data_IF_142530137807
#
_entry.id   IF_142530137807
#
_cell.length_a   1.000
_cell.length_b   1.000
_cell.length_c   1.000
_cell.angle_alpha   90.00
_cell.angle_beta   90.00
_cell.angle_gamma   90.00
#
_symmetry.space_group_name_H-M   'P 1'
#
loop_
_entity.id
_entity.type
_entity.pdbx_description
1 polymer ?
#
# COMPACT_ATOMS: atom_id res chain seq x y z
N UNK A 1 -25.46 -18.89 8.01
CA UNK A 1 -26.17 -19.83 6.78
C UNK A 1 -24.74 -20.16 5.91
N UNK A 2 -23.58 -20.93 5.90
CA UNK A 2 -22.39 -20.94 4.96
C UNK A 2 -22.75 -21.88 3.86
N UNK A 3 -23.14 -21.28 2.38
CA UNK A 3 -23.41 -22.34 1.28
C UNK A 3 -21.86 -23.01 1.28
N UNK A 4 -22.38 -24.36 0.92
CA UNK A 4 -21.55 -25.93 1.07
C UNK A 4 -22.17 -25.77 -1.04
N UNK A 5 -20.53 -25.53 -1.61
CA UNK A 5 -20.77 -25.21 -3.08
C UNK A 5 -20.17 -26.85 -3.53
N UNK A 6 -20.99 -27.86 -3.44
CA UNK A 6 -20.76 -29.32 -3.66
C UNK A 6 -19.70 -29.25 -5.21
N UNK A 7 -18.87 -29.43 -5.23
CA UNK A 7 -18.37 -29.64 -6.61
C UNK A 7 -18.46 -31.12 -7.43
N UNK A 8 -19.52 -31.60 -7.72
CA UNK A 8 -19.39 -33.11 -8.18
C UNK A 8 -19.28 -32.91 -10.03
N UNK A 9 -19.32 -31.62 -10.64
CA UNK A 9 -19.20 -32.02 -11.99
C UNK A 9 -18.03 -31.79 -12.02
N UNK A 10 -17.54 -32.94 -13.25
CA UNK A 10 -16.39 -32.46 -13.94
C UNK A 10 -16.43 -31.03 -15.00
N UNK A 11 -15.36 -30.82 -15.09
CA UNK A 11 -15.38 -29.28 -15.63
C UNK A 11 -14.29 -29.64 -17.19
N UNK A 12 -14.88 -29.89 -18.04
CA UNK A 12 -14.50 -30.13 -19.69
C UNK A 12 -14.20 -29.01 -20.14
N UNK A 13 -14.27 -27.89 -19.46
CA UNK A 13 -13.37 -26.24 -20.19
C UNK A 13 -12.56 -25.70 -19.29
N UNK A 14 -11.58 -25.52 -20.13
CA UNK A 14 -10.72 -24.39 -19.30
C UNK A 14 -10.93 -23.17 -19.46
N UNK A 15 -12.28 -22.64 -19.86
CA UNK A 15 -12.53 -21.12 -19.43
C UNK A 15 -13.59 -21.19 -18.39
N UNK A 16 -14.34 -22.50 -17.64
CA UNK A 16 -14.71 -22.29 -16.24
C UNK A 16 -13.92 -22.39 -15.30
N UNK A 17 -12.56 -23.36 -15.58
CA UNK A 17 -11.97 -23.29 -14.42
C UNK A 17 -10.81 -22.10 -14.66
N UNK A 18 -10.69 -21.37 -15.49
CA UNK A 18 -10.46 -19.72 -15.41
C UNK A 18 -11.29 -19.03 -14.23
N UNK A 19 -12.14 -18.89 -15.00
CA UNK A 19 -13.46 -18.08 -13.79
C UNK A 19 -13.58 -18.84 -12.51
N UNK A 20 -13.37 -19.87 -12.05
CA UNK A 20 -13.01 -20.35 -10.64
C UNK A 20 -11.81 -19.89 -10.47
N UNK A 21 -10.46 -19.88 -10.71
CA UNK A 21 -9.67 -19.19 -10.28
C UNK A 21 -9.92 -17.67 -10.03
N UNK A 22 -10.62 -16.86 -10.94
CA UNK A 22 -10.74 -15.58 -10.54
C UNK A 22 -11.73 -15.52 -9.41
N UNK A 23 -12.69 -16.22 -8.75
CA UNK A 23 -13.46 -16.12 -8.25
C UNK A 23 -12.90 -17.16 -6.91
N UNK A 24 -11.65 -17.48 -6.57
CA UNK A 24 -10.76 -17.72 -5.68
C UNK A 24 -9.99 -16.92 -4.62
N UNK A 25 -10.22 -15.28 -4.96
CA UNK A 25 -9.26 -14.75 -4.20
C UNK A 25 -10.07 -14.33 -3.30
N UNK A 26 -10.92 -15.08 -2.42
CA UNK A 26 -11.16 -14.98 -1.18
C UNK A 26 -10.02 -16.21 -0.39
N UNK A 27 -9.86 -15.66 1.18
CA UNK A 27 -8.71 -15.92 1.56
C UNK A 27 -8.96 -17.74 1.87
N UNK A 28 -7.85 -18.27 0.83
CA UNK A 28 -7.57 -19.58 1.09
C UNK A 28 -7.19 -20.34 2.46
N UNK A 29 -7.92 -21.05 3.22
CA UNK A 29 -8.06 -21.79 4.43
C UNK A 29 -7.40 -23.18 4.00
N UNK A 30 -6.10 -23.58 4.13
CA UNK A 30 -5.65 -24.68 4.30
C UNK A 30 -6.09 -25.78 5.30
N UNK A 31 -6.44 -27.14 4.95
CA UNK A 31 -6.45 -27.69 6.04
C UNK A 31 -5.18 -27.93 6.79
N UNK A 32 -5.47 -29.03 8.02
CA UNK A 32 -4.47 -28.90 9.05
C UNK A 32 -3.45 -30.09 8.40
N UNK A 33 -2.27 -30.14 8.16
CA UNK A 33 -1.10 -31.28 7.94
C UNK A 33 -1.31 -32.72 8.31
N UNK A 34 -2.49 -33.09 9.26
CA UNK A 34 -2.75 -34.32 10.22
C UNK A 34 -4.00 -34.70 8.62
N UNK A 35 -4.55 -34.35 8.35
CA UNK A 35 -5.57 -34.81 7.31
C UNK A 35 -5.46 -35.34 5.71
N UNK A 36 -4.68 -36.89 5.53
CA UNK A 36 -4.19 -36.62 4.50
C UNK A 36 -5.21 -36.91 3.44
N UNK A 37 -6.58 -37.88 4.00
CA UNK A 37 -7.72 -38.16 2.78
C UNK A 37 -8.26 -36.55 2.84
N UNK A 38 -8.22 -35.47 3.22
CA UNK A 38 -8.63 -34.89 3.08
C UNK A 38 -7.93 -33.37 2.26
N UNK A 39 -6.46 -33.40 2.21
CA UNK A 39 -5.84 -33.42 1.30
C UNK A 39 -5.96 -33.82 -0.42
N UNK A 40 -6.11 -35.48 -0.30
CA UNK A 40 -6.59 -35.88 -1.28
C UNK A 40 -7.74 -35.58 -2.19
N UNK A 41 -8.20 -35.27 -1.10
CA UNK A 41 -9.75 -35.06 -2.15
C UNK A 41 -9.77 -33.52 -2.03
N UNK A 42 -8.94 -32.42 -1.41
CA UNK A 42 -8.88 -30.98 -1.61
C UNK A 42 -8.60 -30.53 -3.32
N UNK A 43 -7.75 -31.44 -4.02
CA UNK A 43 -6.59 -31.17 -5.15
C UNK A 43 -8.09 -31.77 -5.82
N UNK A 44 -8.77 -31.26 -6.64
CA UNK A 44 -9.99 -31.99 -8.10
C UNK A 44 -9.07 -32.62 -8.72
N UNK A 45 -9.82 -33.44 -9.14
CA UNK A 45 -9.39 -34.70 -10.46
C UNK A 45 -9.49 -33.81 -11.13
N UNK A 46 -8.63 -32.77 -11.86
CA UNK A 46 -7.93 -31.83 -12.84
C UNK A 46 -7.50 -32.76 -13.33
N UNK A 47 -6.76 -32.16 -14.97
CA UNK A 47 -5.33 -32.65 -15.40
C UNK A 47 -3.87 -32.50 -14.95
N UNK A 48 -3.20 -32.83 -15.12
CA UNK A 48 -1.52 -32.76 -14.61
C UNK A 48 -1.22 -31.28 -15.11
N UNK A 49 -1.67 -30.68 -16.40
CA UNK A 49 -1.71 -29.35 -16.45
C UNK A 49 -2.25 -27.99 -15.62
N UNK A 50 -3.26 -27.98 -15.39
CA UNK A 50 -4.16 -27.97 -14.05
C UNK A 50 -3.67 -27.52 -12.48
N UNK A 51 -3.41 -28.78 -12.10
CA UNK A 51 -2.70 -28.83 -11.13
C UNK A 51 -1.23 -28.04 -10.73
N UNK A 52 -0.46 -28.19 -11.99
CA UNK A 52 0.81 -26.94 -12.31
C UNK A 52 0.55 -25.77 -11.78
N UNK A 53 -0.50 -25.47 -12.67
CA UNK A 53 -1.06 -24.04 -12.86
C UNK A 53 -1.28 -23.62 -11.76
N UNK A 54 -2.28 -24.10 -10.70
CA UNK A 54 -2.51 -23.86 -9.03
C UNK A 54 -1.59 -24.64 -8.45
N UNK A 55 -0.22 -24.87 -8.86
CA UNK A 55 0.70 -25.04 -7.50
C UNK A 55 1.56 -23.56 -7.63
N UNK A 56 1.62 -23.51 -9.42
CA UNK A 56 2.76 -21.62 -9.45
C UNK A 56 1.34 -20.93 -8.49
N UNK A 57 0.57 -20.97 -8.69
CA UNK A 57 -0.30 -19.86 -8.05
C UNK A 57 0.15 -19.79 -6.57
N UNK A 58 -0.51 -20.95 -6.20
CA UNK A 58 -0.14 -21.33 -4.47
C UNK A 58 1.25 -20.94 -3.85
N UNK A 59 1.93 -21.38 -4.71
CA UNK A 59 3.67 -20.63 -4.90
C UNK A 59 3.72 -19.56 -4.72
N UNK A 60 3.17 -18.31 -5.61
CA UNK A 60 3.28 -17.46 -5.76
C UNK A 60 2.43 -16.40 -4.92
N UNK A 61 1.24 -17.06 -4.23
CA UNK A 61 0.48 -16.57 -3.34
C UNK A 61 1.36 -15.95 -1.98
N UNK A 62 1.62 -17.57 -1.56
CA UNK A 62 2.57 -18.09 -0.70
C UNK A 62 3.63 -17.00 -0.34
N UNK A 63 4.70 -16.85 -1.47
CA UNK A 63 5.79 -15.60 -1.23
C UNK A 63 5.77 -14.63 -1.36
N UNK A 64 4.15 -14.13 -1.87
CA UNK A 64 3.51 -12.75 -2.50
C UNK A 64 3.41 -12.26 -0.63
N UNK A 65 2.96 -13.25 0.10
CA UNK A 65 2.22 -12.90 1.39
C UNK A 65 3.26 -13.15 2.67
N UNK A 66 4.17 -13.90 2.19
CA UNK A 66 5.61 -13.89 3.03
C UNK A 66 6.69 -13.44 2.86
N UNK A 67 6.80 -13.14 2.05
CA UNK A 67 8.14 -12.14 1.51
C UNK A 67 7.42 -10.44 0.92
N UNK A 68 6.31 -10.25 0.86
CA UNK A 68 5.54 -8.96 1.04
C UNK A 68 5.29 -8.59 2.29
N UNK A 69 6.71 -8.08 2.81
CA UNK A 69 6.77 -7.35 3.83
C UNK A 69 6.93 -5.74 3.71
N UNK A 70 6.00 -5.05 3.35
CA UNK A 70 5.76 -4.19 3.05
C UNK A 70 6.90 -3.16 3.54
N UNK A 71 7.95 -3.04 3.56
CA UNK A 71 9.25 -2.53 3.20
C UNK A 71 8.85 -1.20 3.82
N UNK A 72 9.02 -0.99 5.36
CA UNK A 72 8.93 0.00 5.66
C UNK A 72 9.85 0.95 5.58
N UNK A 73 9.88 1.53 4.52
CA UNK A 73 10.79 2.41 4.16
C UNK A 73 11.24 3.19 5.65
N UNK A 74 12.19 3.10 6.13
CA UNK A 74 12.74 4.05 7.75
C UNK A 74 12.57 5.30 7.33
N UNK A 75 11.17 6.05 8.17
CA UNK A 75 11.10 7.29 8.21
C UNK A 75 12.40 7.87 8.57
N UNK A 76 12.66 9.14 8.15
CA UNK A 76 13.38 10.16 8.41
C UNK A 76 12.90 10.80 10.06
N UNK A 77 13.86 10.83 10.70
CA UNK A 77 13.46 12.06 12.16
C UNK A 77 12.82 13.10 11.78
N UNK A 78 12.94 13.79 10.67
CA UNK A 78 12.02 14.47 10.91
C UNK A 78 10.28 14.34 10.32
N UNK A 79 9.83 13.11 9.27
CA UNK A 79 8.60 12.82 8.96
C UNK A 79 8.36 12.33 9.87
N UNK A 80 8.79 11.12 11.27
CA UNK A 80 8.26 10.58 12.25
C UNK A 80 7.76 12.25 13.85
N UNK A 81 8.59 12.96 13.73
CA UNK A 81 8.29 14.24 13.96
C UNK A 81 7.39 14.86 13.77
N UNK A 82 6.80 14.61 12.35
CA UNK A 82 5.66 15.99 12.06
C UNK A 82 4.70 14.78 11.89
N UNK A 83 4.73 12.93 12.08
CA UNK A 83 3.58 12.16 12.30
C UNK A 83 2.93 12.78 13.49
N UNK A 84 3.90 12.55 14.65
CA UNK A 84 3.82 12.92 16.46
C UNK A 84 3.06 14.09 16.17
N UNK A 85 3.76 15.27 16.00
CA UNK A 85 2.70 16.54 16.05
C UNK A 85 1.73 16.68 14.95
N UNK A 86 0.88 15.32 13.80
CA UNK A 86 -0.09 15.44 13.66
C UNK A 86 -0.88 14.57 14.29
N UNK A 87 -0.60 13.77 15.24
CA UNK A 87 -0.92 13.23 16.40
C UNK A 87 -1.64 13.91 17.19
N UNK A 88 -0.67 14.55 17.80
CA UNK A 88 -0.74 15.62 18.81
C UNK A 88 -2.26 16.64 18.43
N UNK A 89 -2.13 17.30 16.95
CA UNK A 89 -2.83 18.27 16.57
C UNK A 89 -4.53 17.60 16.48
N UNK A 90 -4.01 16.55 15.90
CA UNK A 90 -5.55 15.75 15.84
C UNK A 90 -6.43 15.52 17.45
N UNK A 91 -5.57 15.06 18.27
CA UNK A 91 -5.83 14.98 19.70
C UNK A 91 -6.63 16.38 20.15
N UNK A 92 -5.52 17.23 20.23
CA UNK A 92 -6.18 18.70 20.74
C UNK A 92 -7.97 18.92 20.23
N UNK A 93 -7.53 19.42 18.87
CA UNK A 93 -9.14 19.27 18.05
C UNK A 93 -10.33 18.58 18.91
N UNK A 94 -9.44 16.99 19.13
CA UNK A 94 -11.04 16.24 19.71
C UNK A 94 -11.26 16.88 21.08
N UNK A 95 -10.18 17.33 21.83
CA UNK A 95 -10.28 17.46 23.28
C UNK A 95 -10.87 19.08 23.77
N UNK A 96 -10.53 19.96 22.32
CA UNK A 96 -11.27 21.25 21.91
C UNK A 96 -12.74 20.88 21.59
N UNK A 97 -13.41 19.72 20.93
CA UNK A 97 -14.74 19.47 21.15
C UNK A 97 -15.25 19.09 22.68
N UNK A 98 -14.81 18.50 23.44
CA UNK A 98 -15.17 18.18 24.93
C UNK A 98 -15.16 19.60 25.62
N UNK A 99 -14.34 20.09 25.53
CA UNK A 99 -13.80 20.97 26.70
C UNK A 99 -14.59 22.15 26.84
N UNK A 100 -14.86 22.89 27.98
CA UNK A 100 -15.80 23.64 28.73
C UNK A 100 -15.18 25.58 28.21
N UNK A 101 -15.42 26.25 27.30
CA UNK A 101 -15.14 27.55 27.07
C UNK A 101 -14.15 28.05 27.75
N UNK A 102 -13.65 28.18 28.40
CA UNK A 102 -12.63 28.45 29.65
C UNK A 102 -11.22 27.70 29.38
N UNK A 103 -11.48 26.51 29.23
CA UNK A 103 -10.54 25.33 29.00
C UNK A 103 -10.39 25.67 27.16
N UNK A 104 -10.76 25.86 26.74
CA UNK A 104 -10.82 25.82 24.98
C UNK A 104 -9.27 27.10 24.39
N UNK A 105 -9.95 28.62 24.90
CA UNK A 105 -8.60 29.20 24.81
C UNK A 105 -7.02 28.62 25.19
N UNK A 106 -6.56 27.91 26.30
CA UNK A 106 -5.54 27.41 26.54
C UNK A 106 -5.19 26.32 25.62
N UNK A 107 -6.38 25.26 25.45
CA UNK A 107 -6.47 24.47 24.30
C UNK A 107 -5.69 24.98 23.10
N UNK A 108 -6.46 26.03 22.49
CA UNK A 108 -6.43 26.88 21.16
C UNK A 108 -4.80 27.21 20.83
N UNK A 109 -4.39 27.95 22.58
CA UNK A 109 -3.29 28.55 22.32
C UNK A 109 -2.14 27.27 21.83
N UNK A 110 -2.13 25.82 22.67
CA UNK A 110 -1.39 24.72 22.39
C UNK A 110 -1.55 24.80 21.02
N UNK A 111 -2.91 23.91 20.32
CA UNK A 111 -2.88 23.99 18.99
C UNK A 111 -2.20 24.79 18.08
N UNK A 112 -2.25 26.15 18.17
CA UNK A 112 -1.38 27.00 17.30
C UNK A 112 -0.05 27.05 17.51
N UNK A 113 0.76 26.47 18.45
CA UNK A 113 1.79 26.15 18.50
C UNK A 113 2.43 25.39 17.72
N UNK A 114 1.81 24.15 18.32
CA UNK A 114 2.08 22.73 17.64
C UNK A 114 1.81 22.71 16.41
N UNK A 115 1.05 23.58 15.19
CA UNK A 115 0.46 24.02 13.96
C UNK A 115 1.59 24.99 13.53
N UNK A 116 2.49 25.89 14.33
CA UNK A 116 3.04 26.47 14.13
C UNK A 116 4.46 25.69 13.82
N UNK A 117 4.82 24.40 14.46
CA UNK A 117 6.08 23.96 14.72
C UNK A 117 5.99 23.10 13.33
N UNK A 118 4.89 22.41 13.36
CA UNK A 118 4.29 21.57 12.02
C UNK A 118 5.14 22.34 10.75
N UNK A 119 4.66 23.43 10.81
CA UNK A 119 4.51 24.41 9.01
C UNK A 119 6.04 24.40 9.36
N UNK A 120 6.93 25.09 10.54
CA UNK A 120 8.29 25.03 10.11
C UNK A 120 9.25 24.31 9.40
N UNK A 121 8.99 22.42 10.01
CA UNK A 121 9.33 21.64 9.45
C UNK A 121 8.94 20.79 8.57
N UNK A 122 7.85 21.11 8.31
CA UNK A 122 7.41 21.21 6.82
C UNK A 122 8.13 21.71 5.75
N UNK A 123 8.21 22.89 6.17
CA UNK A 123 8.81 24.10 5.05
C UNK A 123 10.43 23.84 4.97
N UNK A 124 11.13 23.51 6.53
CA UNK A 124 12.72 22.76 5.98
C UNK A 124 12.71 21.31 5.13
N UNK A 125 11.82 20.68 5.24
CA UNK A 125 12.06 19.45 4.48
C UNK A 125 11.36 19.80 3.15
N UNK A 126 10.72 20.73 3.05
CA UNK A 126 9.71 21.27 1.50
C UNK A 126 11.02 21.91 0.77
N UNK A 127 11.83 22.73 1.77
CA UNK A 127 12.95 23.40 1.22
C UNK A 127 14.18 22.60 0.52
N UNK A 128 14.24 21.53 1.27
CA UNK A 128 15.88 20.60 0.92
C UNK A 128 15.07 19.86 -0.19
N UNK A 129 13.69 19.31 -0.23
CA UNK A 129 13.56 18.64 -1.45
C UNK A 129 13.99 19.65 -2.43
N UNK A 130 13.46 20.69 -2.44
CA UNK A 130 13.54 21.72 -3.77
C UNK A 130 14.84 22.13 -4.11
N UNK A 131 16.23 22.02 -3.31
CA UNK A 131 17.39 22.16 -3.54
C UNK A 131 17.82 20.94 -3.94
N UNK A 132 17.31 19.77 -4.03
CA UNK A 132 17.50 18.26 -4.48
C UNK A 132 17.46 18.34 -5.74
N UNK A 133 15.94 18.59 -6.06
CA UNK A 133 15.00 18.88 -6.92
C UNK A 133 16.16 19.36 -8.07
N UNK A 134 16.52 21.11 -7.89
CA UNK A 134 16.98 21.88 -8.31
C UNK A 134 18.62 21.37 -8.92
N UNK A 135 19.61 20.82 -8.10
CA UNK A 135 20.27 19.51 -8.34
C UNK A 135 20.51 18.52 -9.07
N UNK A 136 19.57 18.07 -9.02
CA UNK A 136 19.16 16.84 -9.90
C UNK A 136 19.35 16.99 -11.37
N UNK A 137 18.02 18.25 -11.42
CA UNK A 137 17.64 19.01 -12.80
C UNK A 137 18.95 19.42 -13.45
N UNK A 138 19.70 20.07 -12.69
CA UNK A 138 21.00 20.46 -13.11
C UNK A 138 22.09 19.57 -13.58
N UNK A 139 22.06 18.44 -12.50
CA UNK A 139 22.84 17.08 -12.86
C UNK A 139 22.61 16.69 -14.49
N UNK A 140 21.29 16.36 -15.02
CA UNK A 140 20.33 16.14 -15.90
C UNK A 140 20.93 16.44 -17.35
N UNK A 141 20.75 17.95 -16.90
CA UNK A 141 20.91 18.94 -17.73
C UNK A 141 22.76 18.82 -18.70
N UNK A 142 23.54 18.43 -17.91
CA UNK A 142 24.88 18.61 -18.02
C UNK A 142 25.44 17.06 -18.25
N UNK A 143 24.53 16.00 -17.66
CA UNK A 143 24.57 14.67 -18.32
C UNK A 143 24.36 14.46 -20.07
N UNK A 144 23.23 14.89 -20.46
CA UNK A 144 22.64 14.89 -21.75
C UNK A 144 21.87 16.43 -22.03
N UNK A 145 22.29 17.12 -22.29
CA UNK A 145 21.38 18.64 -22.98
C UNK A 145 20.38 18.38 -23.97
N UNK A 146 20.45 17.14 -24.89
CA UNK A 146 19.70 17.31 -25.92
C UNK A 146 18.29 16.42 -25.79
N UNK A 147 18.83 15.48 -24.99
CA UNK A 147 17.66 14.84 -24.47
C UNK A 147 17.01 15.56 -23.34
N UNK A 148 17.24 16.01 -22.10
CA UNK A 148 16.98 17.19 -21.13
C UNK A 148 15.87 17.81 -21.74
N UNK A 149 16.57 18.72 -22.97
CA UNK A 149 16.09 19.50 -24.03
C UNK A 149 14.35 18.91 -24.34
N UNK A 150 14.69 17.69 -24.78
CA UNK A 150 13.53 16.85 -24.98
C UNK A 150 12.57 16.03 -24.80
N UNK A 151 13.21 16.26 -23.42
CA UNK A 151 12.04 15.72 -21.92
C UNK A 151 11.11 17.05 -21.76
N UNK A 152 11.83 18.68 -21.82
CA UNK A 152 10.78 19.50 -21.62
C UNK A 152 10.02 20.00 -22.43
N UNK A 153 9.70 19.51 -23.74
CA UNK A 153 8.77 19.88 -24.59
C UNK A 153 7.84 18.56 -24.81
N UNK A 154 8.39 17.54 -24.78
CA UNK A 154 7.26 16.36 -24.32
C UNK A 154 6.97 15.98 -22.81
N UNK A 155 7.17 17.03 -22.03
CA UNK A 155 5.91 16.49 -20.52
C UNK A 155 4.28 17.30 -21.49
N UNK A 156 3.47 16.72 -20.77
CA UNK A 156 1.88 17.68 -21.24
C UNK A 156 2.18 18.79 -20.35
N UNK A 157 2.01 19.84 -20.90
CA UNK A 157 1.68 21.20 -20.34
C UNK A 157 0.63 20.91 -19.02
N UNK A 158 0.58 21.36 -17.97
CA UNK A 158 -1.01 21.11 -16.99
C UNK A 158 -1.55 22.78 -17.34
N UNK A 159 -2.67 22.28 -18.27
CA UNK A 159 -3.79 23.01 -18.69
C UNK A 159 -4.16 22.88 -20.27
N UNK A 160 -3.85 22.13 -20.65
CA UNK A 160 -4.40 21.77 -21.83
C UNK A 160 -4.67 20.33 -22.20
#
# INVERSE_FOLDING_TARGET
>A
MIAYVCFDKALDSDEEFRQLLNAKNQKIQFPPANTIERWRNWIPRLSLEHKLVAFGDIVYQTCLATFRAKIRVPQSRGQREMEMLHKQIRNLKRQMKIAPVEEQTGLQAQWRELKARHSALSRAESAGKRRNQKKKTRENFFKDPFQFARQLFQQKRPGT
#
